data_IF_154175793420
#
_entry.id   IF_154175793420
#
_cell.length_a   1.000
_cell.length_b   1.000
_cell.length_c   1.000
_cell.angle_alpha   90.00
_cell.angle_beta   90.00
_cell.angle_gamma   90.00
#
_symmetry.space_group_name_H-M   'P 1'
#
loop_
_entity.id
_entity.type
_entity.pdbx_description
1 polymer ?
#
# COMPACT_ATOMS: atom_id res chain seq x y z
N UNK A 1 8.63 4.28 14.82
CA UNK A 1 7.29 4.65 14.13
C UNK A 1 7.63 4.09 12.65
N UNK A 2 6.78 3.54 12.43
CA UNK A 2 7.33 3.01 10.58
C UNK A 2 6.65 3.95 9.58
N UNK A 3 7.38 5.07 9.33
CA UNK A 3 6.74 6.02 8.06
C UNK A 3 6.89 5.42 6.82
N UNK A 4 5.34 5.32 6.42
CA UNK A 4 5.21 4.32 5.15
C UNK A 4 4.78 6.13 4.06
N UNK A 5 5.52 5.74 2.58
CA UNK A 5 5.43 6.89 1.73
C UNK A 5 4.75 6.11 0.94
N UNK A 6 4.41 6.46 -0.39
CA UNK A 6 3.43 6.68 -1.06
C UNK A 6 4.05 7.18 -2.82
N UNK A 7 4.83 6.12 -3.24
CA UNK A 7 5.78 6.27 -4.75
C UNK A 7 4.91 5.89 -5.80
N UNK A 8 4.69 6.64 -6.65
CA UNK A 8 4.15 6.07 -8.19
C UNK A 8 5.55 4.61 -8.82
N UNK A 9 4.07 3.89 -9.13
CA UNK A 9 5.55 3.08 -9.94
C UNK A 9 5.68 2.95 -11.59
N UNK A 10 7.09 3.32 -11.87
CA UNK A 10 7.45 3.95 -12.81
C UNK A 10 7.12 3.30 -14.25
N UNK A 11 6.92 1.66 -14.29
CA UNK A 11 6.70 1.11 -15.20
C UNK A 11 4.85 0.50 -15.36
N UNK A 12 4.46 0.67 -14.29
CA UNK A 12 2.98 0.22 -14.35
C UNK A 12 2.19 1.47 -13.97
N UNK A 13 1.51 2.47 -15.01
CA UNK A 13 0.11 3.24 -14.98
C UNK A 13 -0.20 2.35 -14.19
N UNK A 14 -0.92 3.83 -13.34
CA UNK A 14 -2.38 3.44 -11.84
C UNK A 14 -1.44 2.62 -11.28
N UNK A 15 -0.20 2.39 -10.82
CA UNK A 15 0.02 1.47 -9.71
C UNK A 15 0.75 2.55 -8.74
N UNK A 16 0.88 2.09 -7.12
CA UNK A 16 1.96 2.70 -6.45
C UNK A 16 2.39 2.26 -5.75
N UNK A 17 3.73 2.41 -5.12
CA UNK A 17 4.66 1.45 -4.24
C UNK A 17 4.17 1.93 -2.51
N UNK A 18 3.92 1.16 -1.67
CA UNK A 18 3.75 1.58 -0.66
C UNK A 18 5.46 1.45 0.09
N UNK A 19 6.20 2.34 0.06
CA UNK A 19 7.46 2.41 1.00
C UNK A 19 7.44 2.68 1.92
N UNK A 20 8.10 1.67 3.26
CA UNK A 20 9.29 2.09 4.64
C UNK A 20 10.15 2.64 4.55
N UNK A 21 10.23 3.69 4.74
CA UNK A 21 11.45 4.65 4.57
C UNK A 21 12.66 4.45 5.15
N UNK A 22 12.46 4.06 6.17
CA UNK A 22 13.33 3.75 7.42
C UNK A 22 14.41 2.74 6.81
N UNK A 23 13.84 1.97 5.81
CA UNK A 23 14.45 0.43 5.81
C UNK A 23 14.34 0.34 4.04
N UNK A 24 14.00 1.39 3.17
CA UNK A 24 13.68 1.48 1.82
C UNK A 24 12.76 0.32 1.51
N UNK A 25 11.69 -0.31 2.02
CA UNK A 25 11.64 -1.80 1.63
C UNK A 25 10.10 -1.17 1.74
N UNK A 26 10.15 -2.13 0.14
CA UNK A 26 8.84 -2.29 -0.45
C UNK A 26 7.20 -3.29 -0.04
N UNK A 27 6.73 -2.51 1.03
CA UNK A 27 6.09 -3.75 1.99
C UNK A 27 4.74 -3.75 0.99
N UNK A 28 4.31 -3.23 -0.06
CA UNK A 28 2.77 -3.20 -0.33
C UNK A 28 2.96 -2.34 -1.75
N UNK A 29 1.91 -2.74 -2.45
CA UNK A 29 1.32 -1.82 -4.16
C UNK A 29 0.14 -1.66 -3.98
N UNK A 30 -0.57 -0.34 -4.47
CA UNK A 30 -1.46 -0.05 -4.24
C UNK A 30 -2.48 0.26 -6.06
N UNK A 31 -3.25 -0.45 -6.58
CA UNK A 31 -3.45 -0.58 -7.93
C UNK A 31 -4.86 -0.42 -8.29
N UNK A 32 -4.69 0.61 -9.58
CA UNK A 32 -6.50 0.45 -9.86
C UNK A 32 -7.09 -0.61 -10.42
N UNK A 33 -8.23 -1.06 -10.05
CA UNK A 33 -8.68 -2.47 -10.40
C UNK A 33 -9.95 -1.76 -11.10
N UNK A 34 -10.25 -3.01 -12.27
CA UNK A 34 -11.13 -2.74 -13.30
C UNK A 34 -12.50 -2.34 -12.76
N UNK A 35 -12.68 -2.05 -11.14
CA UNK A 35 -13.75 -1.18 -10.58
C UNK A 35 -13.82 0.09 -10.41
N UNK A 36 -12.55 0.38 -10.99
CA UNK A 36 -11.83 1.98 -11.18
C UNK A 36 -11.63 2.08 -9.79
N UNK A 37 -11.69 1.41 -8.59
CA UNK A 37 -11.48 1.33 -7.22
C UNK A 37 -9.71 1.20 -6.78
N UNK A 38 -9.08 1.63 -6.10
CA UNK A 38 -7.93 1.35 -5.27
C UNK A 38 -7.53 0.28 -4.28
N UNK A 39 -7.17 -1.03 -4.78
CA UNK A 39 -6.79 -2.01 -3.87
C UNK A 39 -5.28 -1.93 -3.54
N UNK A 40 -4.85 -2.36 -2.21
CA UNK A 40 -3.94 -3.22 -1.67
C UNK A 40 -3.66 -4.26 -1.99
N UNK A 41 -1.98 -4.65 -2.85
CA UNK A 41 -1.90 -5.60 -3.11
C UNK A 41 -0.84 -5.73 -2.10
N UNK A 42 -0.10 -7.50 -1.79
CA UNK A 42 0.81 -7.71 -0.86
C UNK A 42 2.27 -8.04 -1.77
N UNK A 43 3.51 -7.38 -0.98
CA UNK A 43 4.65 -7.98 -1.73
C UNK A 43 5.60 -8.33 -0.48
N UNK A 44 6.07 -9.41 -0.79
CA UNK A 44 6.50 -10.52 0.07
C UNK A 44 6.24 -11.97 0.86
N UNK A 45 7.18 -12.93 1.55
CA UNK A 45 6.35 -14.03 1.63
C UNK A 45 5.60 -14.31 2.64
N UNK A 46 4.30 -14.88 2.09
CA UNK A 46 3.14 -15.42 3.20
C UNK A 46 2.40 -14.79 4.29
N UNK A 47 2.91 -13.72 4.78
CA UNK A 47 2.47 -12.63 6.06
C UNK A 47 2.88 -11.67 6.23
N UNK A 48 2.32 -10.49 5.20
CA UNK A 48 2.40 -9.33 5.23
C UNK A 48 1.12 -8.87 5.87
N UNK A 49 1.27 -8.02 6.95
CA UNK A 49 0.14 -7.11 7.05
C UNK A 49 -1.16 -6.76 6.65
N UNK A 50 -0.36 -6.48 4.88
CA UNK A 50 -1.23 -5.58 4.09
C UNK A 50 -2.30 -7.19 3.85
N UNK A 51 -2.22 -8.17 3.75
CA UNK A 51 -3.41 -8.67 3.46
C UNK A 51 -4.36 -8.64 4.22
N UNK A 52 -4.59 -8.12 5.21
CA UNK A 52 -5.83 -7.80 6.08
C UNK A 52 -6.37 -6.67 5.32
N UNK A 53 -5.78 -6.03 4.45
CA UNK A 53 -6.06 -4.60 3.82
C UNK A 53 -6.44 -4.94 2.41
N UNK A 54 -6.20 -6.29 2.12
CA UNK A 54 -6.32 -6.87 0.72
C UNK A 54 -7.79 -6.68 0.08
N UNK A 55 -8.91 -6.92 0.76
CA UNK A 55 -10.00 -6.52 0.51
C UNK A 55 -10.82 -5.04 0.59
N UNK A 56 -9.88 -3.98 1.17
CA UNK A 56 -9.96 -2.67 1.20
C UNK A 56 -9.99 -2.19 0.00
N UNK A 57 -10.63 -1.56 -0.49
CA UNK A 57 -11.32 -0.85 -1.92
C UNK A 57 -10.92 1.01 -1.40
N UNK A 58 -10.45 1.79 -1.90
CA UNK A 58 -10.41 3.38 -2.09
C UNK A 58 -10.71 3.68 -3.08
N UNK A 59 -11.19 4.87 -2.86
CA UNK A 59 -11.47 5.91 -4.66
C UNK A 59 -10.06 6.63 -4.96
N UNK A 60 -9.15 6.79 -3.78
CA UNK A 60 -7.89 7.19 -4.13
C UNK A 60 -6.86 6.60 -3.40
N UNK A 61 -5.36 6.46 -4.11
CA UNK A 61 -4.53 6.01 -3.53
C UNK A 61 -4.00 6.44 -2.41
N UNK A 62 -4.15 7.36 -1.85
CA UNK A 62 -3.74 8.09 -1.09
C UNK A 62 -4.69 7.86 0.82
N UNK A 63 -5.32 7.31 0.64
CA UNK A 63 -6.66 6.59 1.26
C UNK A 63 -6.29 4.90 1.80
N UNK A 64 -5.70 4.15 0.76
CA UNK A 64 -4.52 3.14 1.07
C UNK A 64 -3.92 3.59 2.08
N UNK A 65 -2.88 4.69 2.27
CA UNK A 65 -1.86 5.10 2.88
C UNK A 65 -2.24 5.29 4.20
N UNK A 66 -3.04 6.15 4.27
CA UNK A 66 -3.80 6.73 5.27
C UNK A 66 -3.86 5.34 6.43
N UNK A 67 -4.86 4.27 6.18
CA UNK A 67 -4.92 3.55 6.59
C UNK A 67 -3.63 2.72 7.23
N UNK A 68 -3.00 2.36 6.13
CA UNK A 68 -1.29 1.27 6.55
C UNK A 68 -0.58 2.35 7.69
N UNK A 69 -0.61 3.61 7.76
CA UNK A 69 -0.09 4.60 8.37
C UNK A 69 -0.24 4.61 10.03
N UNK A 70 -2.10 4.59 9.97
CA UNK A 70 -2.39 3.95 10.71
C UNK A 70 -2.55 2.75 12.14
N UNK A 71 -2.12 2.05 11.20
CA UNK A 71 -2.03 0.26 11.46
C UNK A 71 -0.75 0.33 11.55
N UNK A 72 0.46 1.28 11.41
CA UNK A 72 1.70 0.41 11.51
C UNK A 72 2.19 1.69 12.62
N UNK A 73 1.70 3.13 12.59
CA UNK A 73 2.31 4.24 13.65
C UNK A 73 1.10 4.27 15.04
N UNK A 74 0.27 2.72 15.42
CA UNK A 74 -0.35 2.58 16.56
C UNK A 74 0.01 1.54 17.71
N UNK A 75 1.56 1.03 16.74
CA UNK A 75 2.36 -0.09 16.86
C UNK A 75 3.41 0.12 17.48
#
# INVERSE_FOLDING_TARGET
MATIELHPHNELPETWLLVWTERNEIIGRVRRGEDGKFGITTHGPHWSPMKSFAADKFDEPEGALKVIQTYLGDR
#
